data_IF_554401443756
#
_entry.id   IF_554401443756
#
_cell.length_a   1.000
_cell.length_b   1.000
_cell.length_c   1.000
_cell.angle_alpha   90.00
_cell.angle_beta   90.00
_cell.angle_gamma   90.00
#
_symmetry.space_group_name_H-M   'P 1'
#
loop_
_entity.id
_entity.type
_entity.pdbx_description
1 polymer ?
#
# COMPACT_ATOMS: atom_id res chain seq x y z
N UNK A 1 25.98 -30.37 5.26
CA UNK A 1 25.37 -29.64 6.76
C UNK A 1 24.64 -28.29 6.17
N UNK A 2 23.82 -28.17 5.37
CA UNK A 2 22.81 -27.15 4.89
C UNK A 2 23.26 -25.81 6.27
N UNK A 3 23.57 -24.89 5.90
CA UNK A 3 22.90 -23.45 6.68
C UNK A 3 21.28 -23.25 6.40
N UNK A 4 20.41 -23.22 7.33
CA UNK A 4 19.48 -23.40 6.99
C UNK A 4 18.87 -22.14 7.23
N UNK A 5 18.49 -21.36 6.35
CA UNK A 5 18.50 -20.11 5.93
C UNK A 5 17.13 -19.63 7.36
N UNK A 6 17.69 -18.75 8.16
CA UNK A 6 16.78 -18.25 9.17
C UNK A 6 16.08 -17.33 8.42
N UNK A 7 14.82 -17.85 8.60
CA UNK A 7 13.33 -17.01 8.15
C UNK A 7 13.90 -15.51 8.37
N UNK A 8 13.73 -14.65 7.49
CA UNK A 8 14.31 -12.91 7.87
C UNK A 8 12.87 -12.50 8.68
N UNK A 9 12.72 -12.23 10.04
CA UNK A 9 11.40 -12.25 9.99
C UNK A 9 11.06 -10.18 9.61
N UNK A 10 9.83 -10.48 9.09
CA UNK A 10 9.51 -9.16 8.70
C UNK A 10 9.53 -7.74 9.08
N UNK A 11 9.80 -6.82 9.19
CA UNK A 11 10.14 -5.22 9.56
C UNK A 11 9.20 -5.13 10.53
N UNK A 12 7.89 -5.52 9.54
CA UNK A 12 6.60 -4.96 10.52
C UNK A 12 5.02 -5.87 10.13
N UNK A 13 3.70 -5.38 10.80
CA UNK A 13 2.97 -5.81 10.66
C UNK A 13 2.10 -5.18 10.63
N UNK A 14 0.81 -5.18 9.42
CA UNK A 14 -0.32 -4.58 9.45
C UNK A 14 -1.31 -5.56 9.08
N UNK A 15 -2.61 -4.69 9.63
CA UNK A 15 -4.03 -5.45 9.74
C UNK A 15 -4.45 -5.50 7.91
N UNK A 16 -4.89 -6.61 7.14
CA UNK A 16 -5.63 -7.16 6.02
C UNK A 16 -6.27 -5.57 5.37
N UNK A 17 -7.10 -4.95 6.43
CA UNK A 17 -8.16 -4.12 6.10
C UNK A 17 -7.51 -3.28 5.95
N UNK A 18 -6.26 -2.69 6.34
CA UNK A 18 -5.27 -1.71 6.44
C UNK A 18 -4.56 -1.14 5.28
N UNK A 19 -4.38 -2.21 4.27
CA UNK A 19 -3.56 -2.40 3.29
C UNK A 19 -4.71 -1.90 1.92
N UNK A 20 -6.00 -2.09 2.17
CA UNK A 20 -7.08 -2.11 1.29
C UNK A 20 -7.45 -0.54 1.06
N UNK A 21 -6.84 0.05 2.59
CA UNK A 21 -7.58 1.35 2.98
C UNK A 21 -6.63 3.07 3.09
N UNK A 22 -5.82 2.44 3.70
CA UNK A 22 -4.43 3.51 4.02
C UNK A 22 -3.20 2.82 3.50
N UNK A 23 -2.87 1.70 3.55
CA UNK A 23 -1.67 1.49 3.21
C UNK A 23 -1.70 0.46 2.28
N UNK A 24 -1.63 1.36 1.16
CA UNK A 24 -1.78 0.01 -0.02
C UNK A 24 -0.69 0.59 -0.81
N UNK A 25 -0.75 0.07 -2.12
CA UNK A 25 0.32 0.31 -3.22
C UNK A 25 0.46 2.32 -3.21
N UNK A 26 2.14 2.35 -3.08
CA UNK A 26 2.55 3.82 -3.21
C UNK A 26 1.91 4.22 -1.88
N UNK A 27 1.52 4.09 -1.25
CA UNK A 27 1.49 4.92 0.05
C UNK A 27 2.78 4.40 1.16
N UNK A 28 3.23 6.02 1.65
CA UNK A 28 3.64 5.96 2.83
C UNK A 28 3.32 5.19 3.81
N UNK A 29 4.37 5.03 4.63
CA UNK A 29 4.54 4.34 5.96
C UNK A 29 5.36 4.30 7.07
N UNK A 30 5.35 4.44 8.12
CA UNK A 30 6.80 4.73 9.16
C UNK A 30 6.41 3.05 9.90
N UNK A 31 7.96 2.64 10.00
CA UNK A 31 8.00 1.39 10.35
C UNK A 31 9.30 2.15 11.68
N UNK A 32 9.31 0.84 12.77
CA UNK A 32 10.13 1.23 14.13
C UNK A 32 11.48 2.10 13.77
N UNK A 33 12.17 1.91 12.36
CA UNK A 33 13.76 1.77 11.97
C UNK A 33 13.37 2.75 10.73
N UNK A 34 12.43 2.82 10.20
CA UNK A 34 12.73 3.15 8.86
C UNK A 34 11.12 3.66 8.17
N UNK A 35 11.22 4.43 7.01
CA UNK A 35 9.80 5.06 6.51
C UNK A 35 10.19 4.37 5.13
N UNK A 36 8.73 4.07 4.51
CA UNK A 36 9.29 3.31 3.62
C UNK A 36 7.78 3.11 2.78
N UNK A 37 7.54 2.86 1.33
CA UNK A 37 6.55 3.30 0.29
C UNK A 37 6.09 1.40 0.36
N UNK A 38 4.58 1.18 0.15
CA UNK A 38 4.12 -0.18 0.15
C UNK A 38 4.54 -0.37 -1.18
N UNK A 39 5.35 -1.33 -1.50
CA UNK A 39 5.31 -1.90 -2.62
C UNK A 39 4.31 -2.39 -3.93
N UNK A 40 4.37 -2.05 -5.08
CA UNK A 40 3.82 -2.68 -6.30
C UNK A 40 3.31 -4.18 -5.95
N UNK A 41 1.97 -4.34 -6.56
CA UNK A 41 1.20 -5.95 -6.40
C UNK A 41 2.02 -7.19 -7.07
N UNK A 42 2.76 -6.59 -8.04
CA UNK A 42 4.15 -7.56 -8.81
C UNK A 42 5.33 -7.85 -7.55
N UNK A 43 5.08 -7.18 -6.95
CA UNK A 43 6.46 -7.51 -5.66
C UNK A 43 5.77 -8.06 -4.29
N UNK A 44 4.72 -8.73 -4.40
CA UNK A 44 4.16 -8.84 -3.29
C UNK A 44 4.65 -10.95 -3.55
N UNK A 45 4.53 -11.22 -2.29
CA UNK A 45 5.44 -12.90 -1.93
C UNK A 45 4.07 -13.59 -1.30
N UNK A 46 3.84 -14.65 -2.27
CA UNK A 46 2.83 -15.66 -1.70
C UNK A 46 1.44 -15.55 -2.10
N UNK A 47 1.68 -14.67 -3.30
CA UNK A 47 0.29 -14.43 -4.05
C UNK A 47 -0.06 -15.93 -5.01
N UNK A 48 0.88 -16.84 -5.06
CA UNK A 48 0.55 -17.69 -5.84
C UNK A 48 -0.42 -18.68 -5.38
N UNK A 49 -0.55 -18.75 -4.24
CA UNK A 49 -1.45 -19.48 -2.45
C UNK A 49 -2.40 -18.20 -2.50
N UNK A 50 -2.45 -16.90 -2.48
CA UNK A 50 -3.24 -16.61 -2.23
C UNK A 50 -5.06 -16.86 -2.69
N UNK A 51 -5.91 -16.67 -1.58
CA UNK A 51 -7.12 -16.76 -1.87
C UNK A 51 -7.53 -16.00 -2.64
N UNK A 52 -8.13 -16.56 -3.76
CA UNK A 52 -8.84 -15.98 -4.91
C UNK A 52 -10.34 -15.54 -4.44
N UNK A 53 -10.89 -14.36 -4.59
CA UNK A 53 -11.83 -13.85 -4.31
C UNK A 53 -13.13 -13.57 -5.65
N UNK A 54 -13.88 -14.44 -5.40
CA UNK A 54 -14.48 -14.66 -6.71
C UNK A 54 -16.02 -13.67 -6.80
N UNK A 55 -16.20 -12.95 -7.03
CA UNK A 55 -17.60 -11.83 -6.89
C UNK A 55 -17.61 -11.33 -8.22
N UNK A 56 -19.07 -11.90 -8.98
CA UNK A 56 -18.80 -12.06 -10.41
C UNK A 56 -19.32 -10.71 -11.41
N UNK A 57 -20.23 -9.77 -9.89
CA UNK A 57 -20.55 -8.76 -10.12
C UNK A 57 -19.92 -7.65 -10.53
N UNK A 58 -18.55 -7.34 -9.36
CA UNK A 58 -17.48 -6.64 -9.26
C UNK A 58 -16.49 -6.95 -9.89
N UNK A 59 -16.16 -7.85 -10.53
CA UNK A 59 -14.93 -8.59 -11.52
C UNK A 59 -15.32 -8.13 -13.16
N UNK A 60 -16.83 -7.93 -13.65
CA UNK A 60 -17.57 -7.69 -14.61
C UNK A 60 -17.58 -6.24 -14.61
N UNK A 61 -17.55 -5.28 -13.67
CA UNK A 61 -17.65 -3.56 -12.90
C UNK A 61 -16.15 -3.54 -13.48
N UNK A 62 -15.04 -4.56 -12.60
CA UNK A 62 -13.55 -3.62 -12.53
C UNK A 62 -13.41 -4.26 -14.12
N UNK A 63 -13.64 -5.13 -14.79
CA UNK A 63 -12.78 -5.42 -16.29
C UNK A 63 -13.33 -4.43 -17.24
N UNK A 64 -14.36 -3.82 -17.05
CA UNK A 64 -14.93 -2.99 -18.01
C UNK A 64 -14.14 -1.45 -17.92
N UNK A 65 -14.25 -1.19 -16.18
CA UNK A 65 -12.89 -0.09 -15.99
C UNK A 65 -12.03 -0.04 -16.04
N UNK A 66 -11.23 -1.28 -16.08
CA UNK A 66 -9.75 -0.89 -16.47
C UNK A 66 -9.29 -1.76 -17.54
N UNK A 67 -10.44 -1.83 -18.73
CA UNK A 67 -10.17 -2.16 -20.08
C UNK A 67 -9.47 -3.61 -19.70
N UNK A 68 -9.48 -4.49 -18.64
CA UNK A 68 -8.83 -5.50 -18.51
C UNK A 68 -9.77 -7.01 -18.42
N UNK A 69 -9.86 -7.64 -20.22
CA UNK A 69 -10.53 -8.49 -19.90
C UNK A 69 -10.72 -9.65 -19.34
N UNK A 70 -9.52 -10.29 -18.99
CA UNK A 70 -9.39 -10.81 -17.64
C UNK A 70 -8.34 -10.57 -16.56
N UNK A 71 -9.32 -10.52 -15.76
CA UNK A 71 -8.86 -9.90 -14.20
C UNK A 71 -9.27 -10.89 -13.31
N UNK A 72 -8.42 -11.22 -12.28
CA UNK A 72 -8.95 -12.41 -10.98
C UNK A 72 -8.59 -10.98 -9.72
N UNK A 73 -9.01 -11.22 -8.33
CA UNK A 73 -9.18 -10.71 -7.31
C UNK A 73 -8.38 -12.04 -6.37
N UNK A 74 -7.36 -11.17 -5.93
CA UNK A 74 -7.19 -11.80 -4.74
C UNK A 74 -6.59 -11.14 -3.12
N UNK A 75 -7.22 -11.93 -2.23
CA UNK A 75 -7.21 -11.47 -1.26
C UNK A 75 -5.43 -11.32 -0.43
N UNK A 76 -5.24 -9.81 0.02
CA UNK A 76 -3.90 -9.45 0.40
C UNK A 76 -3.11 -10.75 1.56
N UNK A 77 -2.25 -10.98 1.07
CA UNK A 77 -1.46 -12.01 1.61
C UNK A 77 -1.42 -12.37 3.33
N UNK A 78 -1.59 -13.39 3.77
CA UNK A 78 -1.73 -13.45 5.37
C UNK A 78 -0.31 -13.87 5.67
N UNK A 79 -0.27 -13.45 6.87
CA UNK A 79 0.81 -14.00 8.04
C UNK A 79 0.70 -15.11 8.21
N UNK A 80 1.22 -16.59 8.18
CA UNK A 80 0.89 -17.73 8.89
C UNK A 80 1.45 -17.53 10.17
N UNK A 81 2.72 -16.96 10.36
CA UNK A 81 3.64 -17.15 11.52
C UNK A 81 4.08 -18.15 12.06
N UNK A 82 4.33 -19.15 11.19
CA UNK A 82 4.88 -20.15 10.96
C UNK A 82 6.32 -20.00 10.37
N UNK A 83 7.21 -20.21 11.23
CA UNK A 83 8.71 -19.97 10.44
C UNK A 83 9.28 -20.68 9.26
N UNK A 84 8.52 -21.81 9.36
CA UNK A 84 8.67 -23.27 8.44
C UNK A 84 8.42 -22.85 7.42
N UNK A 85 7.36 -22.00 7.35
CA UNK A 85 6.46 -21.86 5.70
C UNK A 85 7.26 -20.34 5.01
N UNK A 86 7.45 -20.84 3.61
CA UNK A 86 7.84 -19.47 2.58
C UNK A 86 7.44 -18.58 2.94
N UNK A 87 8.33 -17.08 3.42
CA UNK A 87 7.79 -16.02 3.74
C UNK A 87 7.06 -15.32 2.47
N UNK A 88 5.57 -14.94 3.07
CA UNK A 88 4.28 -14.28 2.39
C UNK A 88 4.79 -12.93 3.12
N UNK A 89 3.95 -12.39 2.13
CA UNK A 89 3.95 -10.71 2.60
C UNK A 89 3.87 -9.69 1.48
N UNK A 90 3.84 -8.54 1.62
CA UNK A 90 3.96 -7.01 1.12
C UNK A 90 5.59 -6.94 1.20
N UNK A 91 6.13 -6.77 -0.13
CA UNK A 91 7.08 -5.96 -0.13
C UNK A 91 7.29 -3.90 0.14
N UNK A 92 8.02 -4.13 0.56
CA UNK A 92 8.34 -2.16 0.78
C UNK A 92 9.50 -1.41 0.32
N UNK A 93 9.20 -0.33 -0.11
CA UNK A 93 10.66 0.37 -0.48
C UNK A 93 11.21 1.25 0.61
N UNK A 94 12.35 1.32 0.87
CA UNK A 94 12.92 2.08 1.45
C UNK A 94 12.49 3.91 1.26
N UNK A 95 12.13 4.73 1.36
CA UNK A 95 11.47 6.07 1.02
C UNK A 95 11.41 6.76 2.07
N UNK A 96 11.71 8.75 2.11
CA UNK A 96 12.53 9.03 1.37
C UNK A 96 13.74 8.49 1.46
N UNK A 97 14.87 9.04 0.34
CA UNK A 97 15.69 8.21 0.34
C UNK A 97 17.02 9.73 0.97
N UNK A 98 16.22 10.71 1.20
CA UNK A 98 17.05 12.03 2.24
C UNK A 98 16.82 11.76 3.77
N UNK A 99 17.72 12.20 4.46
CA UNK A 99 17.43 12.57 6.21
C UNK A 99 17.84 13.46 6.62
N UNK A 100 17.62 13.96 7.84
CA UNK A 100 18.20 15.21 8.52
C UNK A 100 18.57 14.42 9.51
N UNK A 101 20.06 15.09 9.88
CA UNK A 101 20.64 14.84 11.54
C UNK A 101 19.78 15.06 12.44
N UNK A 102 19.88 14.08 13.67
CA UNK A 102 19.03 14.64 14.88
C UNK A 102 20.00 15.84 15.61
N UNK A 103 21.39 15.63 15.79
CA UNK A 103 22.34 16.72 16.35
C UNK A 103 21.93 18.41 15.64
N UNK A 104 21.53 18.80 16.74
CA UNK A 104 20.59 20.68 16.51
C UNK A 104 22.82 21.23 16.21
N UNK A 105 22.83 22.04 15.37
CA UNK A 105 23.98 22.99 15.38
C UNK A 105 23.62 24.79 15.47
N UNK A 106 23.57 25.01 16.29
CA UNK A 106 23.13 26.41 16.99
C UNK A 106 23.40 27.65 16.05
N UNK A 107 22.98 27.79 15.38
CA UNK A 107 23.75 29.44 14.75
C UNK A 107 22.67 30.97 14.54
N UNK A 108 23.62 32.08 14.85
CA UNK A 108 22.80 33.25 14.93
C UNK A 108 23.00 34.06 13.63
N UNK A 109 21.89 33.94 13.35
CA UNK A 109 21.53 34.75 11.74
C UNK A 109 20.96 36.04 12.50
N UNK A 110 21.49 36.99 13.07
CA UNK A 110 20.76 38.53 13.35
C UNK A 110 20.51 38.04 14.75
N UNK A 111 19.04 38.61 15.54
CA UNK A 111 18.90 38.46 16.71
C UNK A 111 18.01 36.85 16.69
N UNK A 112 18.16 36.25 15.92
CA UNK A 112 16.96 34.73 15.67
C UNK A 112 18.13 33.68 15.57
N UNK A 113 17.89 32.90 16.62
CA UNK A 113 18.59 31.60 16.73
C UNK A 113 18.25 30.71 15.53
N UNK A 114 18.85 30.25 14.64
CA UNK A 114 19.02 28.75 14.22
C UNK A 114 19.27 27.96 14.22
N UNK A 115 18.49 26.67 13.89
CA UNK A 115 18.62 25.11 14.28
C UNK A 115 19.10 24.32 12.81
N UNK A 116 20.34 24.64 12.95
CA UNK A 116 20.71 23.70 11.86
C UNK A 116 20.89 22.62 11.85
N UNK A 117 20.60 21.82 10.59
CA UNK A 117 20.78 20.21 10.44
C UNK A 117 21.16 19.90 9.74
N UNK A 118 22.00 19.06 9.54
CA UNK A 118 22.25 18.27 8.19
C UNK A 118 21.68 17.66 7.48
N UNK A 119 21.20 17.98 6.05
CA UNK A 119 20.49 17.10 5.21
C UNK A 119 21.79 16.24 4.37
N UNK A 120 21.41 14.94 3.99
CA UNK A 120 22.29 13.80 3.80
C UNK A 120 21.63 13.10 2.99
N UNK A 121 21.75 12.68 1.95
CA UNK A 121 21.37 11.42 1.05
C UNK A 121 21.53 9.79 1.89
N UNK A 122 21.18 8.92 1.83
CA UNK A 122 21.26 7.36 2.05
C UNK A 122 21.88 6.98 1.83
N UNK A 123 22.94 7.29 0.22
CA UNK A 123 24.37 6.78 -0.07
C UNK A 123 25.34 7.17 1.02
N UNK A 124 24.90 8.52 1.62
CA UNK A 124 25.98 8.41 2.66
C UNK A 124 26.11 8.18 4.24
N UNK A 125 25.28 7.17 4.55
CA UNK A 125 25.16 6.47 5.81
C UNK A 125 25.70 5.54 5.55
N UNK A 126 26.74 4.92 7.08
CA UNK A 126 26.98 3.85 7.13
C UNK A 126 26.17 3.73 8.08
N UNK A 127 25.74 2.24 8.13
CA UNK A 127 24.58 1.22 9.42
C UNK A 127 23.89 2.09 9.85
N UNK A 128 23.39 3.15 9.11
CA UNK A 128 21.94 4.01 9.39
C UNK A 128 22.15 4.92 10.13
N UNK A 129 23.50 5.37 10.25
CA UNK A 129 24.17 6.80 11.07
C UNK A 129 25.10 7.41 9.80
N UNK A 130 24.74 8.85 9.70
CA UNK A 130 25.58 9.75 9.14
C UNK A 130 26.56 9.79 10.19
N UNK A 131 28.12 9.78 9.58
CA UNK A 131 29.41 10.03 9.73
C UNK A 131 30.32 11.63 9.39
N UNK A 132 29.94 12.13 10.28
CA UNK A 132 30.33 13.82 9.71
C UNK A 132 31.75 13.48 9.60
N UNK A 133 32.78 15.04 9.02
CA UNK A 133 33.75 14.78 8.72
C UNK A 133 34.88 14.91 9.98
N UNK A 134 34.67 14.94 11.04
CA UNK A 134 34.95 15.05 12.01
C UNK A 134 34.70 13.82 13.15
N UNK A 135 34.78 12.14 12.05
CA UNK A 135 34.06 11.11 12.17
C UNK A 135 33.26 10.93 13.23
N UNK A 136 32.00 11.58 14.00
CA UNK A 136 31.08 11.21 14.95
C UNK A 136 30.10 11.31 13.98
N UNK A 137 29.59 10.11 14.87
CA UNK A 137 28.18 9.06 14.08
C UNK A 137 27.15 9.83 14.71
N UNK A 138 26.38 10.29 13.82
CA UNK A 138 25.18 10.61 13.82
C UNK A 138 23.72 10.36 13.77
N UNK A 139 22.68 10.36 14.50
CA UNK A 139 21.36 9.19 14.17
C UNK A 139 20.64 10.47 13.11
N UNK A 140 20.26 9.72 12.60
CA UNK A 140 19.30 10.23 11.45
C UNK A 140 18.15 10.09 11.25
N UNK A 141 16.89 10.94 10.83
CA UNK A 141 15.76 10.70 10.53
C UNK A 141 15.24 11.03 9.31
N UNK A 142 14.31 10.07 8.74
CA UNK A 142 13.98 10.92 7.07
C UNK A 142 13.43 12.07 7.16
N UNK A 143 13.64 12.51 5.99
CA UNK A 143 13.03 14.12 5.75
C UNK A 143 11.33 13.79 5.38
N UNK A 144 10.76 14.88 5.93
CA UNK A 144 9.21 14.63 6.66
C UNK A 144 8.61 15.42 5.04
N UNK A 145 8.79 15.81 3.97
CA UNK A 145 9.19 16.33 2.79
C UNK A 145 9.48 15.75 1.49
N UNK A 146 8.11 15.63 0.28
CA UNK A 146 8.47 15.22 -0.64
C UNK A 146 7.74 15.89 -1.96
N UNK A 147 8.15 15.38 -3.16
CA UNK A 147 7.36 16.00 -4.16
C UNK A 147 6.76 15.00 -4.73
N UNK A 148 5.38 15.46 -4.93
CA UNK A 148 4.31 14.62 -5.91
C UNK A 148 3.60 15.48 -7.05
N UNK A 149 3.23 14.41 -7.98
CA UNK A 149 2.28 15.56 -9.18
C UNK A 149 0.88 14.78 -9.42
N UNK A 150 -0.06 15.92 -9.62
CA UNK A 150 -1.58 15.45 -9.76
C UNK A 150 -1.65 13.87 -10.76
N UNK A 151 -0.46 13.28 -11.32
CA UNK A 151 -1.08 12.01 -12.32
C UNK A 151 -0.03 10.62 -10.59
N UNK A 152 -0.24 11.04 -9.97
CA UNK A 152 0.27 10.60 -8.52
C UNK A 152 1.58 10.20 -8.26
N UNK A 153 2.77 10.44 -9.21
CA UNK A 153 4.16 9.89 -8.88
C UNK A 153 4.66 10.55 -7.39
N UNK A 154 5.61 9.94 -7.47
CA UNK A 154 5.96 10.23 -6.31
C UNK A 154 7.43 10.29 -5.78
N UNK A 155 8.44 11.17 -5.33
CA UNK A 155 9.46 11.29 -4.91
C UNK A 155 10.39 11.99 -4.47
N UNK A 156 11.39 11.80 -4.33
CA UNK A 156 12.73 13.13 -3.21
C UNK A 156 12.33 14.36 -3.84
N UNK A 157 12.19 15.62 -3.45
CA UNK A 157 12.98 16.28 -3.90
C UNK A 157 13.61 16.49 -4.51
N UNK A 158 14.95 17.06 -6.11
CA UNK A 158 15.60 17.64 -6.19
C UNK A 158 16.61 18.59 -4.66
N UNK A 159 17.12 18.85 -4.05
CA UNK A 159 17.41 19.32 -3.23
C UNK A 159 18.35 20.33 -3.57
N UNK A 160 19.29 19.79 -4.47
CA UNK A 160 20.46 20.69 -4.98
C UNK A 160 19.81 21.56 -6.20
N UNK A 161 19.09 21.37 -6.91
CA UNK A 161 18.44 21.89 -8.00
C UNK A 161 17.33 22.58 -7.10
N UNK A 162 16.76 22.61 -6.23
CA UNK A 162 15.77 23.19 -5.45
C UNK A 162 15.79 24.19 -4.93
N UNK A 163 17.79 24.33 -4.12
CA UNK A 163 18.47 25.72 -3.45
C UNK A 163 19.34 26.63 -4.50
N UNK A 164 19.48 26.06 -5.64
CA UNK A 164 20.61 26.54 -6.64
C UNK A 164 19.82 27.18 -7.65
N UNK A 165 18.22 26.46 -7.86
CA UNK A 165 17.63 27.45 -9.00
C UNK A 165 17.93 28.88 -9.24
N UNK A 166 18.10 29.62 -9.05
CA UNK A 166 18.25 31.32 -9.06
C UNK A 166 19.63 31.46 -8.30
N UNK A 167 20.39 30.67 -8.88
CA UNK A 167 22.11 31.03 -8.25
C UNK A 167 22.87 31.19 -9.32
N UNK A 168 24.12 31.00 -10.01
CA UNK A 168 25.30 31.24 -10.39
C UNK A 168 26.20 30.13 -10.61
N UNK A 169 25.67 28.99 -9.50
CA UNK A 169 26.20 27.97 -9.43
C UNK A 169 25.48 26.11 -9.03
N UNK A 170 24.76 26.00 -10.52
CA UNK A 170 23.59 25.46 -10.45
C UNK A 170 24.83 23.54 -10.08
N UNK A 171 25.27 23.53 -10.39
CA UNK A 171 26.07 21.96 -10.61
C UNK A 171 26.96 22.33 -8.95
N UNK A 172 26.82 23.01 -7.90
CA UNK A 172 27.28 23.10 -6.85
C UNK A 172 26.77 21.21 -5.79
N UNK A 173 27.38 20.58 -5.55
CA UNK A 173 26.70 19.58 -4.73
C UNK A 173 27.46 19.42 -3.39
N UNK A 174 28.07 20.79 -2.77
CA UNK A 174 28.54 20.48 -1.34
C UNK A 174 27.25 20.45 -0.49
N UNK A 175 27.64 20.19 0.93
CA UNK A 175 26.80 20.17 1.91
C UNK A 175 25.83 20.75 2.02
N UNK A 176 24.47 20.51 2.30
CA UNK A 176 23.30 20.85 2.56
C UNK A 176 23.04 20.51 4.14
N UNK A 177 22.13 21.72 4.35
CA UNK A 177 21.29 21.89 5.79
C UNK A 177 20.26 22.41 5.68
N UNK A 178 19.30 21.70 6.57
CA UNK A 178 17.85 22.00 6.83
C UNK A 178 17.94 23.21 8.23
N UNK A 179 17.80 24.63 8.03
CA UNK A 179 17.64 25.38 8.91
C UNK A 179 16.36 25.75 8.98
N UNK A 180 15.94 25.51 10.63
CA UNK A 180 14.81 26.12 11.31
C UNK A 180 15.25 27.49 12.28
N UNK A 181 14.26 28.45 11.45
CA UNK A 181 14.23 29.92 12.73
C UNK A 181 12.59 29.88 13.36
N UNK A 182 12.97 29.10 14.12
CA UNK A 182 11.43 28.05 15.48
C UNK A 182 11.34 27.78 16.09
N UNK A 183 10.65 26.95 16.45
CA UNK A 183 10.42 25.95 17.74
C UNK A 183 9.12 25.44 17.05
N UNK A 184 8.37 25.90 16.26
CA UNK A 184 7.14 25.10 15.37
C UNK A 184 7.18 24.19 14.63
N UNK A 185 7.97 24.05 13.86
CA UNK A 185 8.52 23.20 12.77
C UNK A 185 7.29 23.56 11.62
N UNK A 186 6.91 24.69 11.46
CA UNK A 186 6.19 25.29 10.60
C UNK A 186 7.05 25.28 9.18
N UNK A 187 6.76 25.21 8.04
CA UNK A 187 6.92 24.79 6.90
C UNK A 187 8.12 26.71 5.94
N UNK A 188 7.28 27.77 6.72
CA UNK A 188 7.22 28.88 6.87
C UNK A 188 8.84 29.32 7.23
N UNK A 189 8.84 28.65 8.44
CA UNK A 189 10.39 28.56 8.90
C UNK A 189 11.71 28.16 8.73
N UNK A 190 11.43 27.37 7.85
CA UNK A 190 12.51 25.95 7.49
C UNK A 190 13.00 26.68 6.37
N UNK A 191 14.06 26.66 5.95
CA UNK A 191 15.32 27.21 5.12
C UNK A 191 16.49 26.16 4.57
N UNK A 192 16.20 25.65 3.17
CA UNK A 192 17.33 25.00 2.71
C UNK A 192 18.41 25.63 2.49
N UNK A 193 20.28 25.41 3.00
CA UNK A 193 21.05 26.05 2.55
C UNK A 193 22.03 25.24 2.12
N UNK A 194 22.92 25.42 1.12
CA UNK A 194 24.33 25.18 0.60
C UNK A 194 25.43 25.68 1.53
N UNK A 195 26.61 24.63 1.46
CA UNK A 195 27.93 25.03 2.22
C UNK A 195 28.26 26.35 1.24
N UNK A 196 27.68 26.25 0.06
CA UNK A 196 28.52 27.49 -0.49
C UNK A 196 27.64 29.03 -0.63
N UNK A 197 26.82 28.99 -0.02
CA UNK A 197 26.42 30.52 0.49
C UNK A 197 24.08 30.05 0.36
N UNK A 198 24.18 29.65 -1.16
CA UNK A 198 22.76 29.42 -1.44
C UNK A 198 22.04 28.58 -0.30
N UNK A 199 20.55 29.04 -0.63
CA UNK A 199 19.70 29.51 0.58
C UNK A 199 18.50 29.55 -0.32
N UNK A 200 17.68 28.67 -0.08
CA UNK A 200 16.21 28.93 -0.19
C UNK A 200 15.09 28.53 0.59
N UNK A 201 14.00 29.17 1.07
CA UNK A 201 12.86 29.43 1.64
C UNK A 201 12.19 27.89 1.26
N UNK A 202 11.71 26.74 2.50
CA UNK A 202 10.90 26.03 2.15
C UNK A 202 9.37 26.18 1.44
N UNK A 203 9.15 27.44 1.87
CA UNK A 203 7.89 28.13 1.70
C UNK A 203 7.41 28.32 0.47
N UNK A 204 8.63 28.21 -0.16
CA UNK A 204 8.44 28.80 -1.80
C UNK A 204 8.07 27.70 -2.73
N UNK A 205 8.02 26.26 -2.81
CA UNK A 205 7.65 25.23 -2.94
C UNK A 205 6.04 24.44 -2.54
N UNK A 206 5.57 25.53 -1.65
CA UNK A 206 4.00 25.29 -0.97
C UNK A 206 3.23 25.82 -2.52
N UNK A 207 2.07 24.85 -2.66
CA UNK A 207 1.38 25.33 -3.92
C UNK A 207 1.09 24.44 -4.87
N UNK A 208 0.00 24.20 -5.74
CA UNK A 208 0.01 23.55 -7.22
C UNK A 208 0.82 23.99 -8.38
N UNK A 209 0.49 25.32 -8.58
CA UNK A 209 1.05 25.92 -9.48
C UNK A 209 2.99 26.89 -9.25
N UNK A 210 3.61 26.34 -8.01
CA UNK A 210 4.49 26.44 -8.15
C UNK A 210 6.09 25.72 -9.11
N UNK A 211 6.46 26.52 -9.60
CA UNK A 211 7.78 26.13 -10.65
C UNK A 211 8.89 25.78 -9.97
N UNK A 212 9.03 25.99 -8.03
CA UNK A 212 10.06 25.87 -7.35
C UNK A 212 10.74 24.27 -7.40
N UNK A 213 9.17 23.05 -7.77
CA UNK A 213 10.22 21.60 -7.65
C UNK A 213 10.24 21.22 -9.04
N UNK A 214 10.12 22.26 -9.83
CA UNK A 214 10.47 21.49 -11.26
C UNK A 214 9.42 20.94 -11.65
N UNK A 215 9.63 20.17 -13.38
CA UNK A 215 8.43 19.33 -13.93
C UNK A 215 8.83 17.87 -12.84
N UNK A 216 7.60 16.78 -13.04
CA UNK A 216 7.91 15.94 -13.03
C UNK A 216 8.57 14.77 -13.58
N UNK A 217 9.15 14.07 -13.04
CA UNK A 217 10.20 12.73 -13.49
C UNK A 217 9.78 11.75 -14.25
N UNK A 218 8.01 11.68 -13.47
CA UNK A 218 7.19 10.45 -14.33
C UNK A 218 7.83 9.19 -12.71
N UNK A 219 8.28 9.35 -11.36
CA UNK A 219 9.20 8.69 -10.84
C UNK A 219 7.85 8.00 -9.98
N UNK A 220 8.10 6.17 -10.03
CA UNK A 220 7.28 5.29 -9.20
C UNK A 220 8.39 4.43 -8.41
N UNK A 221 8.71 4.82 -7.13
CA UNK A 221 9.61 4.18 -6.90
C UNK A 221 8.87 2.78 -5.86
N UNK A 222 7.54 3.45 -6.11
CA UNK A 222 6.73 1.56 -5.30
C UNK A 222 6.65 0.87 -6.12
N UNK A 223 7.04 0.64 -7.39
CA UNK A 223 7.01 -0.36 -8.24
C UNK A 223 8.29 -0.23 -8.41
N UNK A 224 9.61 -0.16 -7.99
CA UNK A 224 10.83 -0.96 -7.81
C UNK A 224 11.96 0.13 -8.07
N UNK A 225 13.03 -0.03 -8.55
CA UNK A 225 14.13 0.23 -8.95
C UNK A 225 13.87 1.17 -10.79
N UNK A 226 13.95 2.18 -10.90
CA UNK A 226 13.81 2.60 -12.88
C UNK A 226 12.37 2.38 -13.40
N UNK A 227 11.92 2.00 -12.74
CA UNK A 227 10.31 2.33 -12.98
C UNK A 227 9.91 4.04 -13.03
N UNK A 228 9.87 4.53 -14.17
CA UNK A 228 9.38 6.12 -14.31
C UNK A 228 8.55 5.85 -15.89
N UNK A 229 7.45 7.16 -15.91
CA UNK A 229 7.50 7.35 -17.42
C UNK A 229 7.27 8.60 -17.78
N UNK A 230 6.71 8.52 -18.52
CA UNK A 230 6.93 10.34 -19.18
C UNK A 230 5.80 11.04 -18.41
N UNK A 231 6.52 12.06 -17.48
CA UNK A 231 5.05 12.66 -16.93
C UNK A 231 5.51 14.76 -17.35
N UNK A 232 4.18 15.29 -17.68
CA UNK A 232 4.40 17.02 -17.95
C UNK A 232 3.95 17.50 -16.74
N UNK A 233 3.42 17.18 -15.87
CA UNK A 233 2.75 17.69 -14.84
C UNK A 233 4.04 18.62 -13.70
N UNK A 234 3.74 19.39 -13.30
CA UNK A 234 5.06 20.30 -12.12
C UNK A 234 4.67 19.34 -10.96
N UNK A 235 5.45 19.33 -10.44
CA UNK A 235 5.62 18.74 -8.92
C UNK A 235 5.43 19.64 -8.09
N UNK A 236 4.38 19.37 -6.86
CA UNK A 236 4.11 19.85 -5.62
C UNK A 236 4.80 19.23 -4.43
N UNK A 237 4.63 20.26 -3.22
CA UNK A 237 5.39 20.03 -1.88
C UNK A 237 4.22 18.79 -1.27
N UNK A 238 5.45 17.64 -0.64
CA UNK A 238 3.90 16.93 -0.04
C UNK A 238 4.56 16.51 1.04
N UNK A 239 3.72 17.02 2.35
CA UNK A 239 4.42 16.06 3.75
C UNK A 239 4.60 14.80 4.15
N UNK A 240 5.28 14.23 4.11
CA UNK A 240 5.37 12.61 4.30
C UNK A 240 3.81 12.09 5.43
N UNK A 241 3.52 12.65 6.25
CA UNK A 241 2.74 12.09 7.44
C UNK A 241 1.13 12.81 7.05
N UNK A 242 0.80 14.14 6.21
CA UNK A 242 0.12 14.51 5.63
C UNK A 242 -1.13 13.30 5.33
N UNK A 243 -2.23 13.64 5.82
CA UNK A 243 -3.20 12.98 5.49
C UNK A 243 -3.99 13.05 3.84
N UNK A 244 -3.62 14.23 3.03
CA UNK A 244 -3.71 14.00 1.79
C UNK A 244 -2.24 12.98 1.16
N UNK A 245 -1.49 12.38 1.37
CA UNK A 245 -0.66 11.96 0.92
C UNK A 245 -1.15 10.69 0.10
N UNK A 246 -2.32 10.09 0.42
CA UNK A 246 -2.24 8.91 -0.10
C UNK A 246 -3.75 8.31 -0.24
N UNK A 247 -4.53 8.16 -1.10
CA UNK A 247 -6.28 7.93 -0.91
C UNK A 247 -6.25 7.07 -1.70
N UNK A 248 -7.24 5.35 -1.07
CA UNK A 248 -7.26 4.45 -1.76
C UNK A 248 -8.67 4.57 -3.00
N UNK A 249 -8.32 4.27 -3.64
CA UNK A 249 -9.80 4.54 -4.87
C UNK A 249 -10.11 2.73 -4.45
N UNK A 250 -11.71 3.19 -3.73
CA UNK A 250 -12.09 1.92 -3.28
C UNK A 250 -13.31 1.47 -4.33
N UNK A 251 -13.75 0.56 -4.17
CA UNK A 251 -15.00 -0.17 -5.09
C UNK A 251 -15.12 -1.15 -3.94
N UNK A 252 -16.87 -1.20 -3.77
CA UNK A 252 -17.58 -2.19 -2.89
C UNK A 252 -18.65 -2.38 -3.58
N UNK A 253 -19.16 -3.98 -3.76
CA UNK A 253 -20.41 -4.38 -3.86
C UNK A 253 -21.05 -5.09 -2.37
N UNK A 254 -21.95 -5.20 -1.93
CA UNK A 254 -23.09 -6.52 -0.75
C UNK A 254 -22.59 -7.37 -1.41
N UNK A 255 -22.08 -8.18 -0.72
CA UNK A 255 -22.31 -9.73 -1.96
C UNK A 255 -22.76 -10.70 -0.48
N UNK A 256 -24.12 -11.07 -1.51
CA UNK A 256 -25.13 -11.91 -1.07
C UNK A 256 -24.94 -12.97 -1.45
N UNK A 257 -24.57 -13.94 -0.47
CA UNK A 257 -24.22 -15.35 -0.97
C UNK A 257 -25.72 -15.83 -2.23
N UNK A 258 -25.40 -16.55 -2.94
CA UNK A 258 -25.96 -17.32 -4.34
C UNK A 258 -27.12 -18.11 -3.88
N UNK A 259 -28.01 -17.89 -4.36
CA UNK A 259 -29.55 -18.82 -3.84
C UNK A 259 -28.84 -20.48 -3.33
N UNK A 260 -28.38 -20.87 -4.37
CA UNK A 260 -27.32 -21.86 -4.66
C UNK A 260 -26.69 -22.33 -3.47
N UNK A 261 -25.61 -20.99 -3.44
CA UNK A 261 -24.64 -21.70 -1.79
C UNK A 261 -25.63 -21.12 -0.78
N UNK A 262 -26.65 -20.74 -0.77
CA UNK A 262 -27.25 -20.64 0.67
C UNK A 262 -27.67 -22.01 0.33
N UNK A 263 -28.71 -22.88 -0.21
CA UNK A 263 -29.23 -24.35 -0.50
C UNK A 263 -28.26 -24.70 0.46
N UNK A 264 -26.85 -25.18 -1.01
CA UNK A 264 -25.80 -25.56 -0.60
C UNK A 264 -25.40 -26.31 0.68
N UNK A 265 -25.39 -24.87 1.66
CA UNK A 265 -24.66 -24.76 2.84
C UNK A 265 -25.87 -25.06 3.63
N UNK A 266 -27.56 -25.40 3.76
CA UNK A 266 -28.31 -25.18 4.46
C UNK A 266 -28.50 -26.91 4.37
N UNK A 267 -28.55 -27.22 3.28
CA UNK A 267 -28.31 -28.66 2.58
C UNK A 267 -27.05 -29.52 3.95
N UNK A 268 -26.18 -28.59 3.42
CA UNK A 268 -24.42 -29.75 3.87
C UNK A 268 -25.00 -29.46 6.19
N UNK A 269 -25.58 -28.68 6.43
CA UNK A 269 -25.45 -28.49 7.93
C UNK A 269 -27.04 -29.67 8.42
N UNK A 270 -27.59 -30.23 7.50
CA UNK A 270 -28.61 -31.06 7.74
C UNK A 270 -28.27 -32.66 7.06
N UNK A 271 -27.15 -32.57 6.23
CA UNK A 271 -26.99 -33.81 5.56
C UNK A 271 -27.22 -34.97 5.78
N UNK A 272 -26.63 -35.61 7.31
CA UNK A 272 -26.84 -36.82 8.01
C UNK A 272 -28.83 -36.98 7.99
N UNK A 273 -29.44 -36.12 7.72
CA UNK A 273 -30.99 -36.13 7.38
C UNK A 273 -31.23 -36.89 6.12
N UNK A 274 -30.82 -36.00 5.08
CA UNK A 274 -30.99 -36.01 3.94
C UNK A 274 -29.99 -36.75 2.89
N UNK A 275 -29.40 -37.77 3.66
CA UNK A 275 -28.57 -38.69 3.06
C UNK A 275 -29.26 -39.97 2.57
N UNK A 276 -30.23 -40.63 2.66
CA UNK A 276 -30.97 -41.29 2.35
C UNK A 276 -32.14 -41.17 1.86
N UNK A 277 -32.30 -40.02 1.54
CA UNK A 277 -33.75 -39.38 0.77
C UNK A 277 -33.75 -39.72 -0.66
N UNK A 278 -34.49 -40.64 -1.14
CA UNK A 278 -34.41 -41.07 -2.46
C UNK A 278 -36.09 -40.79 -3.28
N UNK A 279 -36.65 -39.34 -2.66
CA UNK A 279 -37.54 -38.82 -3.70
C UNK A 279 -38.06 -37.61 -3.15
N UNK A 280 -38.65 -36.52 -4.20
CA UNK A 280 -38.92 -34.73 -3.59
C UNK A 280 -39.61 -35.32 -1.99
N UNK A 281 -40.80 -36.37 -2.37
CA UNK A 281 -41.85 -36.63 -0.96
C UNK A 281 -40.95 -37.08 -0.03
N UNK A 282 -39.96 -37.36 0.08
CA UNK A 282 -39.11 -37.89 1.42
C UNK A 282 -38.75 -36.82 1.72
N UNK A 283 -38.10 -35.74 0.92
CA UNK A 283 -37.96 -34.73 1.90
C UNK A 283 -38.58 -34.05 2.36
N UNK A 284 -39.80 -33.91 1.93
CA UNK A 284 -40.93 -33.66 2.68
C UNK A 284 -40.93 -34.85 4.45
N UNK A 285 -41.27 -35.57 4.28
CA UNK A 285 -40.86 -36.05 5.27
C UNK A 285 -40.08 -35.34 6.08
N UNK A 286 -38.45 -35.34 5.95
CA UNK A 286 -37.52 -35.30 6.42
C UNK A 286 -37.75 -33.21 6.97
N UNK A 287 -38.75 -33.05 6.25
CA UNK A 287 -38.56 -31.71 6.97
C UNK A 287 -39.64 -31.30 8.27
N UNK A 288 -40.37 -32.38 8.76
CA UNK A 288 -40.96 -32.47 10.02
C UNK A 288 -40.40 -32.57 11.22
N UNK A 289 -39.02 -33.40 11.04
CA UNK A 289 -38.11 -32.76 11.88
C UNK A 289 -38.00 -31.32 12.03
N UNK A 290 -37.79 -31.04 13.34
CA UNK A 290 -37.37 -29.68 13.75
C UNK A 290 -36.83 -28.63 13.44
N UNK A 291 -35.25 -29.78 13.71
CA UNK A 291 -34.19 -29.56 13.51
C UNK A 291 -33.85 -29.12 11.88
N UNK A 292 -34.42 -30.20 11.17
CA UNK A 292 -34.79 -30.41 9.62
C UNK A 292 -35.19 -28.39 8.99
N UNK A 293 -36.70 -28.20 9.58
CA UNK A 293 -37.37 -27.36 9.38
C UNK A 293 -36.62 -25.84 9.71
N UNK A 294 -36.25 -25.75 10.57
CA UNK A 294 -35.26 -24.69 11.05
C UNK A 294 -34.23 -24.18 10.31
N UNK A 295 -33.78 -24.77 9.66
CA UNK A 295 -32.38 -25.06 8.70
C UNK A 295 -33.31 -24.49 6.81
N UNK A 296 -33.76 -25.41 6.92
CA UNK A 296 -34.38 -25.18 5.51
C UNK A 296 -35.82 -24.36 5.23
N UNK A 297 -35.41 -23.40 6.18
CA UNK A 297 -36.89 -22.44 6.50
C UNK A 297 -36.93 -21.44 5.09
N UNK A 298 -37.89 -21.52 4.26
CA UNK A 298 -37.84 -20.62 3.03
C UNK A 298 -37.15 -21.46 1.78
N UNK A 299 -36.60 -22.37 1.84
CA UNK A 299 -36.47 -22.82 0.44
C UNK A 299 -37.57 -23.92 -0.18
N UNK A 300 -37.53 -23.72 -1.50
CA UNK A 300 -38.29 -25.08 -1.53
C UNK A 300 -38.13 -26.47 -1.76
N UNK A 301 -38.88 -27.05 -2.35
CA UNK A 301 -38.75 -28.87 -2.11
C UNK A 301 -37.93 -29.31 -2.97
N UNK A 302 -38.06 -29.19 -4.16
CA UNK A 302 -37.51 -28.91 -5.59
C UNK A 302 -36.20 -28.25 -5.86
N UNK A 303 -35.55 -27.23 -5.07
CA UNK A 303 -34.42 -26.33 -5.26
C UNK A 303 -33.81 -27.76 -4.06
N UNK A 304 -33.87 -28.59 -2.84
CA UNK A 304 -33.06 -29.05 -2.30
C UNK A 304 -33.18 -30.00 -2.64
N UNK A 305 -34.42 -30.89 -3.49
CA UNK A 305 -33.99 -32.27 -4.36
C UNK A 305 -33.01 -32.32 -5.00
N UNK A 306 -32.75 -31.10 -5.78
CA UNK A 306 -32.11 -30.78 -7.50
C UNK A 306 -30.62 -30.28 -6.60
N UNK A 307 -30.01 -29.84 -5.10
CA UNK A 307 -29.33 -29.75 -4.78
C UNK A 307 -28.51 -31.30 -4.18
N UNK A 308 -29.62 -32.12 -3.74
CA UNK A 308 -29.13 -33.51 -3.38
C UNK A 308 -28.52 -34.26 -4.39
N UNK A 309 -29.57 -34.14 -5.61
CA UNK A 309 -28.89 -35.06 -6.52
C UNK A 309 -27.69 -34.48 -7.37
N UNK A 310 -27.29 -32.95 -7.54
CA UNK A 310 -26.34 -32.22 -7.64
C UNK A 310 -25.34 -32.59 -6.53
N UNK A 311 -25.40 -33.70 -5.56
CA UNK A 311 -24.53 -33.69 -4.44
C UNK A 311 -24.16 -35.40 -4.90
N UNK A 312 -24.63 -35.94 -4.93
CA UNK A 312 -24.66 -37.60 -5.66
C UNK A 312 -24.23 -37.46 -6.63
N UNK A 313 -23.76 -36.72 -7.72
CA UNK A 313 -23.44 -36.62 -9.32
C UNK A 313 -24.46 -36.91 -10.07
N UNK A 314 -25.27 -37.13 -9.33
CA UNK A 314 -26.79 -37.57 -10.40
C UNK A 314 -27.22 -35.81 -11.64
N UNK A 315 -26.30 -35.21 -11.21
CA UNK A 315 -26.63 -34.29 -12.33
C UNK A 315 -25.75 -33.29 -13.35
N UNK A 316 -25.65 -33.93 -14.17
CA UNK A 316 -24.29 -32.63 -14.84
C UNK A 316 -25.12 -31.19 -14.81
N UNK A 317 -24.24 -30.13 -14.46
CA UNK A 317 -24.77 -28.85 -14.19
C UNK A 317 -25.48 -28.31 -15.30
N UNK A 318 -26.48 -27.83 -15.48
CA UNK A 318 -27.10 -27.14 -16.76
C UNK A 318 -26.68 -26.05 -16.75
N UNK A 319 -25.70 -25.60 -17.79
CA UNK A 319 -25.38 -23.97 -18.01
C UNK A 319 -26.10 -23.22 -18.38
N UNK A 320 -27.07 -22.91 -17.56
CA UNK A 320 -28.26 -21.36 -18.33
C UNK A 320 -27.63 -20.62 -18.82
N UNK A 321 -28.38 -20.47 -19.76
CA UNK A 321 -28.18 -19.95 -21.30
C UNK A 321 -28.57 -18.30 -20.83
N UNK A 322 -28.06 -17.09 -20.56
CA UNK A 322 -28.45 -15.87 -20.68
C UNK A 322 -29.34 -15.44 -21.67
N UNK A 323 -30.34 -15.46 -22.01
CA UNK A 323 -31.27 -14.73 -23.27
C UNK A 323 -30.53 -13.36 -22.93
N UNK A 324 -30.64 -13.01 -24.52
CA UNK A 324 -30.25 -11.78 -25.24
C UNK A 324 -30.39 -10.16 -24.39
#
# INVERSE_FOLDING_TARGET
MSKRKTSRRPHGQIRRSQIITTFGPGSMMDLPDHSVLIGGLDNWRGMKTAEEIVELRLLAKLRTLLELPELKMYAPPPDHGDPTLPTTGVEVWQFPEWFVTQDVQLDREGNSTVRARLLVHRNSLTRGKFVDRNKKRQHVVPIRFVRACRHGHIGDINWYAFVHAETDKPDCRRQLWMDETGTSGDIGEIRIRCECGARRQLAEAVGFDTRALGHCDGNRPWLGPYCSENCTELNRLLIRTASNAYFAQKMSVISLPGRDETISKAVDNVWAFLEEVDSADDVRYERKKARVKSVLEGIGDEEIWSEIQARRGETAQQNKSVKP
#
